data_IF_451990095173
#
_entry.id   IF_451990095173
#
_cell.length_a   1.000
_cell.length_b   1.000
_cell.length_c   1.000
_cell.angle_alpha   90.00
_cell.angle_beta   90.00
_cell.angle_gamma   90.00
#
_symmetry.space_group_name_H-M   'P 1'
#
loop_
_entity.id
_entity.type
_entity.pdbx_description
1 polymer ?
#
# COMPACT_ATOMS: atom_id res chain seq x y z
N UNK A 1 -24.89 -30.85 28.10
CA UNK A 1 -23.42 -30.72 27.92
C UNK A 1 -23.87 -29.28 26.35
N UNK A 2 -23.06 -28.33 26.90
CA UNK A 2 -23.06 -27.08 25.53
C UNK A 2 -22.30 -27.72 24.78
N UNK A 3 -22.60 -27.79 23.65
CA UNK A 3 -21.47 -27.97 22.59
C UNK A 3 -20.96 -26.78 22.22
N UNK A 4 -19.85 -26.34 22.91
CA UNK A 4 -18.80 -25.32 22.21
C UNK A 4 -18.86 -25.26 20.62
N UNK A 5 -19.57 -24.64 19.84
CA UNK A 5 -19.07 -24.10 18.65
C UNK A 5 -17.89 -23.80 18.56
N UNK A 6 -16.69 -24.18 18.36
CA UNK A 6 -15.31 -24.30 17.47
C UNK A 6 -15.76 -23.36 16.32
N UNK A 7 -15.57 -21.79 16.62
CA UNK A 7 -15.33 -20.71 15.46
C UNK A 7 -14.09 -21.68 15.04
N UNK A 8 -14.16 -22.64 13.99
CA UNK A 8 -13.56 -22.66 12.82
C UNK A 8 -13.64 -21.96 11.87
N UNK A 9 -12.92 -20.49 12.08
CA UNK A 9 -13.23 -19.84 10.89
C UNK A 9 -11.91 -20.19 10.43
N UNK A 10 -12.52 -21.27 9.19
CA UNK A 10 -11.55 -21.38 8.01
C UNK A 10 -10.78 -20.07 7.69
N UNK A 11 -9.58 -19.92 7.79
CA UNK A 11 -8.68 -19.13 6.87
C UNK A 11 -8.89 -19.67 5.16
N UNK A 12 -10.50 -19.06 4.94
CA UNK A 12 -10.32 -19.83 3.30
C UNK A 12 -8.85 -18.80 2.74
N UNK A 13 -8.46 -19.77 1.65
CA UNK A 13 -7.24 -18.65 0.86
C UNK A 13 -7.83 -17.37 -0.22
N UNK A 14 -7.49 -15.92 0.43
CA UNK A 14 -7.95 -15.46 -0.39
C UNK A 14 -7.55 -15.36 -2.02
N UNK A 15 -8.82 -15.48 -2.49
CA UNK A 15 -9.05 -15.68 -4.15
C UNK A 15 -8.15 -16.63 -4.75
N UNK A 16 -8.40 -16.56 -6.14
CA UNK A 16 -8.30 -17.26 -7.41
C UNK A 16 -6.38 -16.69 -7.00
N UNK A 17 -5.57 -18.36 -7.60
CA UNK A 17 -4.54 -18.58 -8.14
C UNK A 17 -3.72 -17.31 -8.67
N UNK A 18 -4.65 -16.92 -10.28
CA UNK A 18 -4.33 -15.38 -10.67
C UNK A 18 -4.48 -14.09 -9.73
N UNK A 19 -5.42 -13.95 -9.00
CA UNK A 19 -5.09 -12.64 -8.50
C UNK A 19 -3.81 -12.86 -7.58
N UNK A 20 -3.84 -13.75 -7.00
CA UNK A 20 -2.34 -13.67 -6.14
C UNK A 20 -1.39 -13.47 -6.82
N UNK A 21 -1.23 -13.81 -8.10
CA UNK A 21 -0.05 -13.42 -8.92
C UNK A 21 0.00 -12.08 -9.31
N UNK A 22 -0.84 -11.52 -10.04
CA UNK A 22 -1.24 -10.09 -10.38
C UNK A 22 -1.10 -9.36 -9.23
N UNK A 23 -1.28 -9.69 -8.06
CA UNK A 23 -0.82 -8.78 -6.92
C UNK A 23 0.20 -8.91 -6.23
N UNK A 24 1.31 -9.89 -6.68
CA UNK A 24 2.67 -10.21 -5.91
C UNK A 24 3.52 -9.26 -7.53
N UNK A 25 3.23 -9.49 -8.61
CA UNK A 25 3.69 -8.89 -9.74
C UNK A 25 3.61 -6.90 -9.63
N UNK A 26 2.52 -6.72 -9.01
CA UNK A 26 1.86 -5.31 -9.25
C UNK A 26 2.76 -4.64 -7.69
N UNK A 27 3.04 -5.32 -6.80
CA UNK A 27 3.83 -4.93 -5.65
C UNK A 27 5.33 -4.98 -5.56
N UNK A 28 5.63 -5.57 -6.52
CA UNK A 28 6.95 -5.80 -7.04
C UNK A 28 7.26 -4.85 -7.62
N UNK A 29 6.37 -4.29 -8.69
CA UNK A 29 6.45 -3.34 -9.55
C UNK A 29 7.07 -1.84 -8.73
N UNK A 30 5.62 -1.82 -7.79
CA UNK A 30 5.82 -0.98 -6.80
C UNK A 30 6.53 -0.22 -5.96
N UNK A 31 7.10 -1.34 -5.66
CA UNK A 31 8.33 -1.71 -4.24
C UNK A 31 9.78 -1.02 -4.39
N UNK A 32 9.44 -1.64 -6.35
CA UNK A 32 11.13 -1.18 -7.14
C UNK A 32 10.61 0.41 -7.51
N UNK A 33 9.60 0.68 -7.87
CA UNK A 33 9.36 2.20 -8.55
C UNK A 33 9.40 2.87 -6.93
N UNK A 34 8.99 2.54 -5.53
CA UNK A 34 9.19 3.79 -4.33
C UNK A 34 10.80 4.08 -3.87
N UNK A 35 11.39 2.71 -4.09
CA UNK A 35 12.86 2.46 -4.30
C UNK A 35 13.71 3.57 -5.05
N UNK A 36 12.88 3.36 -6.27
CA UNK A 36 13.78 4.40 -7.30
C UNK A 36 13.04 5.74 -6.77
N UNK A 37 12.65 6.28 -6.71
CA UNK A 37 11.64 7.41 -6.34
C UNK A 37 12.63 8.10 -4.54
N UNK A 38 12.83 7.05 -3.43
CA UNK A 38 13.77 7.68 -2.42
C UNK A 38 15.60 8.11 -3.12
N UNK A 39 15.96 7.40 -4.03
CA UNK A 39 17.08 8.23 -5.18
C UNK A 39 16.79 9.69 -5.51
N UNK A 40 15.81 9.91 -5.51
CA UNK A 40 15.99 11.70 -6.15
C UNK A 40 15.41 12.42 -5.46
N UNK A 41 16.88 13.42 -5.41
CA UNK A 41 16.74 14.39 -4.35
C UNK A 41 15.75 15.08 -4.16
N UNK A 42 14.86 15.26 -4.90
CA UNK A 42 13.76 16.42 -4.68
C UNK A 42 12.64 15.20 -3.95
N UNK A 43 12.32 14.37 -4.15
CA UNK A 43 11.33 13.48 -3.55
C UNK A 43 11.34 13.00 -1.73
N UNK A 44 11.36 13.75 -1.13
CA UNK A 44 11.54 13.93 -0.19
C UNK A 44 10.16 13.42 0.95
N UNK A 45 9.11 13.73 -0.19
CA UNK A 45 7.48 13.82 0.41
C UNK A 45 6.54 12.59 0.04
N UNK A 46 7.43 11.23 0.22
CA UNK A 46 6.71 10.02 -0.42
C UNK A 46 5.70 9.63 0.87
N UNK A 47 5.14 8.20 0.73
CA UNK A 47 4.03 7.92 1.71
C UNK A 47 4.96 8.13 3.14
N UNK A 48 4.09 8.85 4.37
CA UNK A 48 4.94 8.87 5.64
C UNK A 48 5.51 7.72 6.36
N UNK A 49 4.56 6.31 6.43
CA UNK A 49 5.23 5.53 6.94
C UNK A 49 6.46 4.59 6.28
N UNK A 50 6.99 4.90 4.65
CA UNK A 50 8.08 4.15 3.96
C UNK A 50 8.91 5.77 4.36
N UNK A 51 8.88 6.79 4.17
CA UNK A 51 9.43 8.02 4.62
C UNK A 51 9.99 7.80 6.57
N UNK A 52 9.47 7.13 7.13
CA UNK A 52 9.73 6.88 8.48
C UNK A 52 10.80 5.75 8.36
N UNK A 53 10.29 4.48 7.59
CA UNK A 53 11.16 3.40 7.54
C UNK A 53 12.38 3.79 7.16
N UNK A 54 12.36 4.92 6.08
CA UNK A 54 13.79 5.11 5.01
C UNK A 54 14.54 5.80 5.98
N UNK A 55 14.03 6.79 6.68
CA UNK A 55 14.90 7.40 8.03
C UNK A 55 15.33 6.50 9.01
N UNK A 56 14.91 5.25 9.24
CA UNK A 56 15.64 4.22 10.25
C UNK A 56 16.32 3.40 9.61
N UNK A 57 16.34 2.67 8.53
CA UNK A 57 17.53 1.84 7.57
C UNK A 57 17.53 1.77 6.33
N UNK A 58 17.87 2.91 5.97
CA UNK A 58 17.85 3.75 4.26
C UNK A 58 16.97 3.34 3.75
N UNK A 59 17.47 2.78 2.16
CA UNK A 59 16.31 1.47 1.52
C UNK A 59 15.93 0.80 1.82
N UNK A 60 16.60 -0.50 2.19
CA UNK A 60 16.04 -1.58 3.31
C UNK A 60 15.08 -1.52 3.71
N UNK A 61 14.84 -0.02 4.64
CA UNK A 61 13.30 0.17 5.02
C UNK A 61 12.39 0.22 4.40
N UNK A 62 12.40 0.83 3.13
CA UNK A 62 11.36 1.19 2.13
C UNK A 62 11.12 -0.58 1.56
N UNK A 63 11.92 -1.58 1.13
CA UNK A 63 11.33 -3.04 1.26
C UNK A 63 10.45 -3.31 2.45
N UNK A 64 11.25 -3.07 3.57
CA UNK A 64 10.80 -3.17 4.81
C UNK A 64 9.54 -2.70 5.23
N UNK A 65 8.74 -1.72 5.20
CA UNK A 65 7.59 -0.78 4.64
C UNK A 65 6.55 -1.57 3.65
N UNK A 66 7.02 -1.79 2.48
CA UNK A 66 6.53 -2.75 1.56
C UNK A 66 6.00 -4.10 1.94
N UNK A 67 7.23 -4.68 2.73
CA UNK A 67 6.59 -6.18 3.02
C UNK A 67 5.18 -6.25 4.15
N UNK A 68 5.85 -4.90 5.17
CA UNK A 68 4.36 -4.64 6.43
C UNK A 68 3.12 -4.60 5.39
N UNK A 69 3.09 -3.69 4.75
CA UNK A 69 1.71 -3.34 3.76
C UNK A 69 1.07 -4.86 3.18
N UNK A 70 2.35 -5.48 2.46
CA UNK A 70 1.86 -6.36 1.58
C UNK A 70 1.03 -7.47 2.48
N UNK A 71 1.69 -7.73 4.11
CA UNK A 71 1.33 -8.29 4.84
C UNK A 71 -0.13 -8.27 5.39
N UNK A 72 -0.13 -7.43 5.33
CA UNK A 72 -1.64 -6.59 6.27
C UNK A 72 -2.87 -6.66 4.57
N UNK A 73 -2.19 -6.49 4.01
CA UNK A 73 -3.36 -6.28 2.84
C UNK A 73 -4.02 -8.43 2.62
N UNK A 74 -2.32 -9.25 2.66
CA UNK A 74 -3.02 -10.36 2.55
C UNK A 74 -3.53 -11.27 3.66
N UNK A 75 -3.08 -10.32 4.78
CA UNK A 75 -3.98 -10.44 6.38
C UNK A 75 -5.52 -10.83 6.59
N UNK A 76 -5.66 -9.05 5.96
CA UNK A 76 -6.64 -8.74 5.59
C UNK A 76 -7.79 -9.53 4.56
N UNK A 77 -7.30 -9.80 3.33
CA UNK A 77 -7.64 -10.53 2.52
C UNK A 77 -7.95 -12.19 2.95
N UNK A 78 -7.07 -12.96 3.95
CA UNK A 78 -7.66 -14.28 4.64
C UNK A 78 -8.64 -13.75 5.48
N UNK A 79 -9.26 -12.67 6.34
CA UNK A 79 -10.51 -12.63 7.14
C UNK A 79 -11.85 -12.11 7.00
N UNK A 80 -11.55 -11.47 5.21
CA UNK A 80 -12.34 -10.51 4.86
C UNK A 80 -13.67 -12.02 4.08
N UNK A 81 -14.99 -12.22 4.11
CA UNK A 81 -15.93 -12.63 3.21
C UNK A 81 -15.53 -12.42 2.20
N UNK A 82 -16.18 -12.46 1.22
CA UNK A 82 -17.02 -12.14 -0.10
C UNK A 82 -18.35 -11.60 0.40
N UNK A 83 -18.78 -10.67 0.17
CA UNK A 83 -18.26 -9.89 -0.87
C UNK A 83 -17.48 -8.36 0.13
N UNK A 84 -16.78 -8.61 0.98
CA UNK A 84 -16.28 -7.34 1.54
C UNK A 84 -15.16 -7.30 1.02
N UNK A 85 -14.52 -8.22 0.67
CA UNK A 85 -13.19 -8.65 0.28
C UNK A 85 -12.56 -7.46 -0.81
N UNK A 86 -14.08 -7.33 -1.95
CA UNK A 86 -14.38 -6.39 -2.96
C UNK A 86 -14.25 -5.14 -3.10
N UNK A 87 -15.22 -4.86 -1.57
CA UNK A 87 -14.93 -3.22 -0.90
C UNK A 87 -13.86 -3.17 -0.84
N UNK A 88 -12.87 -4.02 -0.01
CA UNK A 88 -11.40 -3.64 0.64
C UNK A 88 -10.58 -3.10 -0.14
N UNK A 89 -10.61 -3.77 -1.55
CA UNK A 89 -9.77 -4.27 -2.23
C UNK A 89 -10.16 -2.95 -2.88
N UNK A 90 -11.20 -2.49 -3.14
CA UNK A 90 -11.83 -0.83 -3.69
C UNK A 90 -11.19 0.18 -2.97
N UNK A 91 -11.27 0.02 -1.66
CA UNK A 91 -10.95 1.07 -0.97
C UNK A 91 -9.37 1.18 -0.90
N UNK A 92 -8.33 0.12 -0.87
CA UNK A 92 -7.21 -0.29 -0.76
C UNK A 92 -6.57 0.58 -2.04
N UNK A 93 -7.62 0.28 -3.52
CA UNK A 93 -7.04 0.77 -4.57
C UNK A 93 -7.46 2.12 -4.80
N UNK A 94 -8.46 2.74 -3.76
CA UNK A 94 -8.14 3.96 -3.91
C UNK A 94 -7.54 5.15 -3.30
N UNK A 95 -6.82 4.59 -2.14
CA UNK A 95 -6.01 5.30 -1.21
C UNK A 95 -4.63 4.97 -1.94
N UNK A 96 -4.99 3.73 -2.90
CA UNK A 96 -3.15 3.80 -3.45
C UNK A 96 -3.38 4.87 -4.66
N UNK A 97 -4.52 5.16 -5.04
CA UNK A 97 -4.06 5.62 -6.57
C UNK A 97 -4.11 7.00 -5.92
N UNK A 98 -4.89 7.84 -4.71
CA UNK A 98 -4.26 8.79 -3.82
C UNK A 98 -2.84 9.09 -4.09
N UNK A 99 -2.29 8.26 -3.22
CA UNK A 99 -0.74 8.24 -3.04
C UNK A 99 0.41 8.16 -4.13
N UNK A 100 0.06 7.08 -5.50
CA UNK A 100 0.06 7.41 -6.41
C UNK A 100 -0.25 8.92 -7.04
N UNK A 101 -0.92 9.78 -7.24
CA UNK A 101 -1.30 10.91 -7.54
C UNK A 101 -0.21 11.55 -7.31
N UNK A 102 -0.35 11.90 -5.89
CA UNK A 102 0.24 12.49 -4.80
C UNK A 102 2.56 12.69 -5.63
N UNK A 103 2.61 11.19 -5.75
CA UNK A 103 3.91 11.03 -5.90
C UNK A 103 4.20 11.07 -7.65
N UNK A 104 3.01 11.51 -8.63
CA UNK A 104 3.49 11.63 -9.63
C UNK A 104 3.35 13.38 -9.78
N UNK A 105 2.30 13.86 -8.98
CA UNK A 105 2.55 15.47 -9.25
C UNK A 105 3.79 15.55 -8.61
N UNK A 106 4.42 15.29 -7.60
CA UNK A 106 5.83 15.68 -6.73
C UNK A 106 6.74 14.90 -7.52
N UNK A 107 6.69 14.07 -8.60
CA UNK A 107 7.62 13.82 -9.56
C UNK A 107 8.07 15.00 -10.52
N UNK A 108 6.91 14.74 -11.51
CA UNK A 108 6.30 16.05 -12.45
C UNK A 108 6.55 17.71 -12.29
N UNK A 109 6.11 18.39 -10.80
CA UNK A 109 5.79 19.70 -10.58
C UNK A 109 6.88 20.08 -9.06
N UNK A 110 7.76 18.83 -8.81
CA UNK A 110 8.40 18.93 -7.56
C UNK A 110 8.02 19.71 -6.79
N UNK A 111 6.92 20.25 -6.59
CA UNK A 111 6.10 20.49 -5.60
C UNK A 111 4.83 19.75 -4.86
N UNK A 112 4.70 19.17 -3.92
CA UNK A 112 3.57 17.86 -3.28
C UNK A 112 2.08 18.71 -3.64
N UNK A 113 1.26 18.00 -4.08
CA UNK A 113 -0.35 18.83 -4.62
C UNK A 113 -1.05 19.41 -3.52
N UNK A 114 -0.37 19.42 -2.24
CA UNK A 114 -1.41 20.43 -0.75
C UNK A 114 -0.17 21.41 -0.85
N UNK A 115 0.68 21.45 -1.29
CA UNK A 115 1.49 22.87 -1.41
C UNK A 115 1.15 23.39 -2.43
N UNK A 116 1.03 22.83 -3.73
CA UNK A 116 0.33 23.67 -4.81
C UNK A 116 -1.48 24.06 -4.71
N UNK A 117 -2.00 23.91 -4.29
CA UNK A 117 -3.18 23.89 -3.69
C UNK A 117 -3.15 25.23 -3.18
N UNK A 118 -2.59 25.47 -2.07
CA UNK A 118 -1.85 26.49 -0.92
C UNK A 118 -1.66 27.61 -1.93
N UNK A 119 -0.66 27.66 -3.07
CA UNK A 119 -0.52 28.54 -3.79
C UNK A 119 -1.39 29.36 -4.73
N UNK A 120 -1.80 28.05 -4.90
CA UNK A 120 -3.59 28.63 -6.15
C UNK A 120 -4.71 29.03 -5.26
N UNK A 121 -4.81 28.50 -4.00
CA UNK A 121 -5.56 29.58 -3.16
C UNK A 121 -5.24 30.56 -2.19
N UNK A 122 -4.16 31.29 -2.81
CA UNK A 122 -3.45 32.26 -2.06
C UNK A 122 -3.46 33.50 -3.21
#
# INVERSE_FOLDING_TARGET
>A
MAVATSLSRKLDPPASVGLRRAFFVLWSIDTVAATLFFLVPYATELNPVTVFFYGLFGLPGVVLAAVCYAGLVIGIGHVLSDPLDVRFVVVVVLLYVVLVTNNVVLLLAREAPLELLILVAA
#
